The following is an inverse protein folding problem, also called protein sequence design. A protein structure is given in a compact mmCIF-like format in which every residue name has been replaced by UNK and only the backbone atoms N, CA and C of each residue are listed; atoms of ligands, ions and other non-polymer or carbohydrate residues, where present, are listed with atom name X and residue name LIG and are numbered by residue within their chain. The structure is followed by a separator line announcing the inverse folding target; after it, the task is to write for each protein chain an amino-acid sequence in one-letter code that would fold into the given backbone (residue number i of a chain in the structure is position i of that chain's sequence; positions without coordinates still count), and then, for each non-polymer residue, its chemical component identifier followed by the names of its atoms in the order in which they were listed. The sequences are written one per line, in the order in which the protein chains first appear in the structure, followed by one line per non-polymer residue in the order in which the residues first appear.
data_IF_902607433138
#
_entry.id   IF_902607433138
#
_cell.length_a   1.000
_cell.length_b   1.000
_cell.length_c   1.000
_cell.angle_alpha   90.00
_cell.angle_beta   90.00
_cell.angle_gamma   90.00
#
_symmetry.space_group_name_H-M   'P 1'
#
loop_
_entity.id
_entity.type
_entity.pdbx_description
1 polymer ?
#
# COMPACT_ATOMS: atom_id res chain seq x y z
N UNK A 1 -42.05 20.22 -53.92
CA UNK A 1 -42.06 19.12 -52.47
C UNK A 1 -40.77 20.41 -52.10
N UNK A 2 -40.89 20.98 -51.10
CA UNK A 2 -40.00 22.07 -50.15
C UNK A 2 -39.37 21.26 -49.07
N UNK A 3 -38.39 20.66 -49.27
CA UNK A 3 -37.61 20.00 -47.73
C UNK A 3 -37.37 21.39 -46.83
N UNK A 4 -38.25 21.21 -45.52
CA UNK A 4 -37.52 22.08 -44.45
C UNK A 4 -36.25 22.29 -44.35
N UNK A 5 -35.41 23.23 -43.97
CA UNK A 5 -34.25 23.06 -43.58
C UNK A 5 -34.38 23.10 -41.89
N UNK A 6 -35.47 22.82 -41.34
CA UNK A 6 -35.71 22.63 -39.75
C UNK A 6 -35.29 21.02 -39.35
N UNK A 7 -35.25 19.99 -40.16
CA UNK A 7 -35.55 18.37 -40.22
C UNK A 7 -33.97 18.20 -39.96
N UNK A 8 -32.89 18.75 -40.98
CA UNK A 8 -31.54 18.43 -40.60
C UNK A 8 -31.01 19.01 -39.57
N UNK A 9 -31.97 20.09 -39.34
CA UNK A 9 -31.25 20.50 -37.99
C UNK A 9 -31.21 19.67 -36.66
N UNK A 10 -33.04 19.44 -36.39
CA UNK A 10 -33.20 18.50 -35.54
C UNK A 10 -32.62 17.40 -35.49
N UNK A 11 -32.19 16.31 -36.84
CA UNK A 11 -31.28 15.30 -36.84
C UNK A 11 -29.89 15.00 -36.67
N UNK A 12 -29.29 16.36 -36.69
CA UNK A 12 -28.11 17.04 -36.14
C UNK A 12 -27.47 17.11 -34.47
N UNK A 13 -29.07 17.91 -34.12
CA UNK A 13 -29.47 18.51 -32.84
C UNK A 13 -29.47 16.77 -31.93
N UNK A 14 -30.11 15.76 -32.50
CA UNK A 14 -30.19 14.61 -31.57
C UNK A 14 -28.79 13.64 -31.87
N UNK A 15 -28.02 14.01 -32.92
CA UNK A 15 -27.45 13.25 -32.95
C UNK A 15 -25.87 13.45 -31.99
N UNK A 16 -25.79 14.78 -32.05
CA UNK A 16 -25.00 15.50 -31.17
C UNK A 16 -25.41 14.98 -29.49
N UNK A 17 -26.75 14.93 -29.41
CA UNK A 17 -27.13 14.40 -27.50
C UNK A 17 -27.00 12.85 -27.65
N UNK A 18 -26.68 11.99 -28.76
CA UNK A 18 -26.72 10.82 -28.93
C UNK A 18 -24.77 10.51 -28.75
N UNK A 19 -24.13 11.46 -29.04
CA UNK A 19 -22.40 11.18 -28.74
C UNK A 19 -21.88 12.13 -27.28
N UNK A 20 -23.22 13.01 -26.95
CA UNK A 20 -22.31 13.78 -25.67
C UNK A 20 -22.94 12.90 -24.59
N UNK A 21 -24.41 11.69 -24.59
CA UNK A 21 -24.63 11.15 -23.93
C UNK A 21 -23.42 9.73 -23.47
N UNK A 22 -23.16 9.17 -24.89
CA UNK A 22 -21.69 8.53 -24.89
C UNK A 22 -20.46 8.98 -24.38
N UNK A 23 -20.11 9.79 -24.42
CA UNK A 23 -19.40 10.78 -23.62
C UNK A 23 -19.17 10.28 -22.44
N UNK A 24 -20.71 10.71 -21.76
CA UNK A 24 -20.77 10.26 -20.50
C UNK A 24 -20.78 9.08 -19.90
N UNK A 25 -21.11 8.02 -20.41
CA UNK A 25 -20.14 6.69 -19.97
C UNK A 25 -19.24 6.74 -19.35
N UNK A 26 -19.21 6.61 -17.57
CA UNK A 26 -18.07 6.51 -16.86
C UNK A 26 -16.79 5.79 -17.37
N UNK A 27 -16.36 5.63 -17.39
CA UNK A 27 -14.86 5.80 -18.10
C UNK A 27 -15.03 3.99 -17.40
N UNK A 28 -14.89 2.81 -18.11
CA UNK A 28 -15.54 1.51 -17.15
C UNK A 28 -13.65 1.42 -16.30
N UNK A 29 -13.66 1.16 -15.08
CA UNK A 29 -12.01 0.73 -14.69
C UNK A 29 -12.22 -0.65 -15.05
N UNK A 30 -11.40 -0.74 -15.84
CA UNK A 30 -10.79 -2.19 -15.23
C UNK A 30 -10.37 -2.63 -13.92
N UNK A 31 -10.93 -3.84 -13.60
CA UNK A 31 -11.05 -4.70 -11.93
C UNK A 31 -9.95 -5.64 -12.21
N UNK A 32 -8.86 -5.75 -12.71
CA UNK A 32 -7.70 -6.40 -13.54
C UNK A 32 -7.24 -6.72 -12.41
N UNK A 33 -6.85 -8.19 -11.68
CA UNK A 33 -6.17 -8.70 -10.84
C UNK A 33 -4.64 -9.36 -11.40
N UNK A 34 -3.46 -8.95 -10.89
CA UNK A 34 -2.50 -9.78 -11.40
C UNK A 34 -2.59 -10.96 -10.84
N UNK A 35 -1.85 -12.02 -10.89
CA UNK A 35 -1.38 -13.61 -10.33
C UNK A 35 0.02 -13.22 -9.75
N UNK A 36 0.14 -13.63 -8.32
CA UNK A 36 1.77 -13.42 -7.89
C UNK A 36 2.29 -14.19 -9.05
N UNK A 37 3.71 -14.27 -8.64
CA UNK A 37 5.13 -14.51 -9.60
C UNK A 37 5.30 -16.27 -8.59
N UNK A 38 5.09 -17.02 -9.27
CA UNK A 38 4.64 -18.51 -9.64
C UNK A 38 6.07 -18.98 -9.25
N UNK A 39 6.87 -19.63 -8.05
CA UNK A 39 7.94 -20.49 -8.25
C UNK A 39 8.01 -21.14 -7.14
N UNK A 40 8.83 -21.95 -6.85
CA UNK A 40 8.91 -23.43 -5.57
C UNK A 40 9.20 -22.82 -4.22
N UNK A 41 9.48 -21.54 -4.12
CA UNK A 41 9.44 -21.33 -2.72
C UNK A 41 8.39 -20.18 -2.26
N UNK A 42 7.48 -19.80 -3.16
CA UNK A 42 6.50 -19.19 -2.66
C UNK A 42 5.49 -20.37 -1.33
N UNK A 43 5.46 -19.37 -0.47
CA UNK A 43 4.32 -20.32 0.69
C UNK A 43 5.70 -20.53 1.73
N UNK A 44 7.15 -20.44 1.53
CA UNK A 44 8.20 -20.59 2.71
C UNK A 44 8.45 -19.80 3.66
N UNK A 45 7.86 -18.90 3.97
CA UNK A 45 7.33 -17.85 4.99
C UNK A 45 6.47 -18.44 5.95
N UNK A 46 4.89 -18.74 5.54
CA UNK A 46 3.78 -19.53 6.01
C UNK A 46 4.19 -21.07 6.71
N UNK A 47 4.70 -21.53 6.03
CA UNK A 47 5.51 -22.77 5.93
C UNK A 47 6.08 -23.00 7.35
N UNK A 48 7.56 -22.05 7.05
CA UNK A 48 8.36 -22.58 7.83
C UNK A 48 8.13 -21.05 8.97
N UNK A 49 8.24 -20.25 8.70
CA UNK A 49 7.78 -19.40 9.92
C UNK A 49 6.55 -18.59 10.24
N UNK A 50 5.47 -19.53 10.53
CA UNK A 50 4.39 -19.40 10.51
C UNK A 50 3.66 -18.09 11.69
N UNK A 51 4.30 -18.05 12.28
CA UNK A 51 4.27 -16.98 13.61
C UNK A 51 4.43 -15.57 13.11
N UNK A 52 5.16 -15.51 12.41
CA UNK A 52 5.55 -13.90 11.91
C UNK A 52 4.41 -13.86 10.35
N UNK A 53 4.33 -15.09 9.69
CA UNK A 53 3.31 -15.11 8.71
C UNK A 53 1.91 -14.68 8.96
N UNK A 54 1.47 -14.98 10.10
CA UNK A 54 0.18 -14.74 10.83
C UNK A 54 0.28 -13.04 11.04
N UNK A 55 1.08 -12.59 11.70
CA UNK A 55 1.19 -11.43 11.97
C UNK A 55 0.97 -10.55 10.82
N UNK A 56 2.16 -10.69 9.71
CA UNK A 56 1.38 -9.72 8.72
C UNK A 56 -0.19 -10.15 7.83
N UNK A 57 -0.13 -11.29 7.76
CA UNK A 57 -2.32 -11.32 7.24
C UNK A 57 -2.87 -10.30 8.46
N UNK A 58 -2.58 -10.37 9.88
CA UNK A 58 -3.12 -9.03 10.55
C UNK A 58 -2.46 -7.83 10.26
N UNK A 59 -1.97 -7.89 9.83
CA UNK A 59 -1.46 -6.36 9.22
C UNK A 59 -2.30 -6.18 7.98
N UNK A 60 -1.99 -6.54 6.76
CA UNK A 60 -2.89 -6.67 6.18
C UNK A 60 -4.81 -6.58 6.12
N UNK A 61 -5.31 -7.34 6.73
CA UNK A 61 -6.25 -6.52 7.41
C UNK A 61 -7.00 -5.05 8.00
N UNK A 62 -5.48 -4.59 8.82
CA UNK A 62 -5.19 -3.37 9.60
C UNK A 62 -5.60 -2.43 8.71
N UNK A 63 -5.13 -2.34 7.46
CA UNK A 63 -5.15 -1.52 6.25
C UNK A 63 -6.86 -1.38 6.22
N UNK A 64 -7.11 -2.81 5.30
CA UNK A 64 -8.26 -2.88 4.52
C UNK A 64 -9.13 -2.16 5.68
N UNK A 65 -9.84 -2.72 7.02
CA UNK A 65 -10.13 -2.21 7.90
C UNK A 65 -10.25 -0.75 8.37
N UNK A 66 -8.98 -0.23 8.17
CA UNK A 66 -9.00 1.55 8.12
C UNK A 66 -9.48 1.85 7.55
N UNK A 67 -9.58 1.55 5.83
CA UNK A 67 -10.00 2.69 4.85
C UNK A 67 -11.39 2.34 4.48
N UNK A 68 -11.94 1.01 5.06
CA UNK A 68 -13.33 0.70 4.91
C UNK A 68 -14.14 1.65 6.28
N UNK A 69 -13.55 2.03 7.13
CA UNK A 69 -14.07 2.53 8.80
C UNK A 69 -14.13 4.27 8.14
N UNK A 70 -12.71 4.59 7.54
CA UNK A 70 -12.49 5.88 7.31
C UNK A 70 -13.05 6.56 6.27
N UNK A 71 -13.82 5.68 5.38
CA UNK A 71 -14.88 5.63 4.49
C UNK A 71 -16.51 5.50 4.80
N UNK A 72 -16.50 4.80 5.37
CA UNK A 72 -17.89 4.66 5.85
C UNK A 72 -18.45 5.60 7.00
N UNK A 73 -17.43 6.64 7.99
CA UNK A 73 -17.92 7.66 8.87
C UNK A 73 -17.51 8.46 8.23
N UNK A 74 -16.99 9.01 7.20
CA UNK A 74 -16.55 10.21 6.60
C UNK A 74 -15.20 10.94 7.18
N UNK A 75 -14.34 9.77 7.58
CA UNK A 75 -12.99 10.14 8.18
C UNK A 75 -13.20 11.10 9.64
N UNK A 76 -14.30 10.76 10.19
CA UNK A 76 -14.75 11.88 11.42
C UNK A 76 -14.76 11.28 12.45
N UNK A 77 -15.51 10.10 12.39
CA UNK A 77 -15.93 9.44 13.78
C UNK A 77 -14.37 8.54 14.59
N UNK A 78 -14.33 9.68 15.86
CA UNK A 78 -12.93 8.63 16.48
C UNK A 78 -13.22 7.71 17.07
N UNK A 79 -14.44 7.61 18.05
CA UNK A 79 -14.34 6.73 18.35
C UNK A 79 -14.87 5.12 17.43
N UNK A 80 -15.36 5.48 16.60
CA UNK A 80 -15.58 4.13 15.51
C UNK A 80 -13.84 3.65 15.10
N UNK A 81 -12.91 4.43 14.89
CA UNK A 81 -11.69 4.73 14.59
C UNK A 81 -11.01 4.31 15.63
N UNK A 82 -10.72 5.03 16.53
CA UNK A 82 -9.41 4.66 17.53
C UNK A 82 -10.02 3.34 18.27
N UNK A 83 -11.70 3.59 18.87
CA UNK A 83 -11.56 2.70 19.34
C UNK A 83 -12.09 0.99 18.85
N UNK A 84 -13.13 1.20 18.13
CA UNK A 84 -13.91 -0.11 17.44
C UNK A 84 -12.62 -0.54 16.25
N UNK A 85 -12.93 0.14 15.40
CA UNK A 85 -12.12 -0.53 14.36
C UNK A 85 -10.75 -0.79 14.95
N UNK A 86 -10.08 -0.15 15.95
CA UNK A 86 -8.59 -0.77 16.17
C UNK A 86 -8.78 -2.06 17.17
N UNK A 87 -9.58 -2.06 17.97
CA UNK A 87 -9.94 -3.57 18.81
C UNK A 87 -10.00 -4.47 17.64
N UNK A 88 -10.92 -4.16 16.77
CA UNK A 88 -11.21 -5.26 15.91
C UNK A 88 -10.30 -5.85 14.90
N UNK A 89 -8.83 -4.83 14.95
CA UNK A 89 -7.89 -5.27 13.69
C UNK A 89 -7.06 -5.81 14.90
N UNK A 90 -6.91 -6.04 16.29
CA UNK A 90 -6.19 -6.43 17.39
C UNK A 90 -6.57 -7.51 17.63
N UNK A 91 -8.06 -7.78 17.85
CA UNK A 91 -8.92 -9.24 17.94
C UNK A 91 -8.29 -10.07 16.52
N UNK A 92 -8.60 -9.15 14.99
CA UNK A 92 -8.18 -10.35 14.29
C UNK A 92 -6.74 -10.84 14.83
N UNK A 93 -5.43 -9.91 14.25
CA UNK A 93 -4.04 -10.29 14.83
C UNK A 93 -3.98 -11.38 16.03
N UNK A 94 -4.89 -11.31 17.36
CA UNK A 94 -5.35 -11.99 18.48
C UNK A 94 -5.38 -13.69 17.75
N UNK A 95 -5.68 -14.04 16.71
CA UNK A 95 -6.51 -14.95 16.14
C UNK A 95 -5.84 -15.96 15.61
N UNK A 96 -4.45 -15.36 15.24
CA UNK A 96 -3.35 -15.54 14.42
C UNK A 96 -3.96 -16.33 12.75
N UNK A 97 -4.00 -15.38 11.93
CA UNK A 97 -4.66 -15.58 10.62
C UNK A 97 -3.64 -16.24 9.83
N UNK A 98 -4.05 -17.75 9.54
CA UNK A 98 -2.97 -18.85 8.86
C UNK A 98 -3.40 -18.10 7.06
N UNK A 99 -4.08 -18.03 6.66
CA UNK A 99 -4.54 -17.28 5.24
C UNK A 99 -4.65 -15.98 5.29
N UNK A 100 -3.84 -15.32 4.13
CA UNK A 100 -4.14 -13.93 3.92
C UNK A 100 -5.56 -13.38 3.78
N UNK A 101 -5.76 -12.38 4.21
CA UNK A 101 -7.22 -11.73 4.29
C UNK A 101 -7.60 -11.36 3.02
N UNK A 102 -8.55 -12.00 2.03
CA UNK A 102 -9.09 -11.15 0.86
C UNK A 102 -9.55 -9.46 1.35
N UNK A 103 -8.57 -8.35 1.45
CA UNK A 103 -8.57 -7.17 1.46
C UNK A 103 -10.05 -6.52 0.94
N UNK A 104 -10.68 -7.22 -0.81
CA UNK A 104 -11.28 -6.91 -1.02
C UNK A 104 -12.91 -7.13 -0.72
N UNK A 105 -12.92 -8.46 0.60
CA UNK A 105 -13.93 -8.82 1.21
C UNK A 105 -14.08 -8.02 2.51
N UNK A 106 -12.80 -7.22 3.17
CA UNK A 106 -13.22 -6.24 4.21
C UNK A 106 -13.00 -4.66 3.63
N UNK A 107 -12.30 -4.77 2.58
CA UNK A 107 -12.86 -3.30 2.59
C UNK A 107 -13.79 -3.06 0.77
N UNK A 108 -14.85 -3.71 0.96
CA UNK A 108 -15.84 -3.50 -0.74
C UNK A 108 -15.70 -2.27 -0.89
N UNK A 109 -16.23 -1.14 0.20
CA UNK A 109 -16.57 0.43 -0.31
C UNK A 109 -15.42 1.42 -1.00
N UNK A 110 -14.30 0.88 -0.29
CA UNK A 110 -13.14 1.05 -0.37
C UNK A 110 -12.71 1.13 -2.12
N UNK A 111 -12.75 -0.68 -2.40
CA UNK A 111 -12.38 -0.69 -3.27
C UNK A 111 -13.33 -0.31 -4.50
N UNK A 112 -14.50 0.47 -4.31
CA UNK A 112 -15.59 0.92 -5.35
C UNK A 112 -15.18 1.88 -5.60
N UNK A 113 -14.63 3.00 -4.40
CA UNK A 113 -13.93 4.54 -4.68
C UNK A 113 -12.80 4.78 -5.34
N UNK A 114 -11.93 3.73 -5.08
CA UNK A 114 -10.65 3.93 -5.20
C UNK A 114 -9.46 2.25 -5.36
N UNK A 115 -10.18 1.94 -6.67
CA UNK A 115 -9.56 0.62 -6.97
C UNK A 115 -8.30 0.39 -7.46
N UNK A 116 -7.63 1.14 -8.25
CA UNK A 116 -6.09 1.43 -8.40
C UNK A 116 -5.51 1.15 -7.79
N UNK A 117 -5.43 2.41 -6.92
CA UNK A 117 -5.06 2.72 -5.67
C UNK A 117 -5.10 0.62 -4.83
N UNK A 118 -5.92 0.60 -4.42
CA UNK A 118 -6.00 -0.73 -3.79
C UNK A 118 -5.21 -1.70 -4.34
N UNK A 119 -5.32 -1.97 -6.47
CA UNK A 119 -4.78 -2.65 -7.08
C UNK A 119 -3.03 -2.51 -7.02
N UNK A 120 -2.52 -1.16 -6.65
CA UNK A 120 -1.17 -0.48 -6.24
C UNK A 120 -0.82 -1.18 -5.15
N UNK A 121 -1.46 -1.28 -4.12
CA UNK A 121 -1.27 -1.71 -2.67
C UNK A 121 -1.13 -3.14 -2.89
N UNK A 122 -2.26 -3.92 -3.14
CA UNK A 122 -1.87 -5.46 -3.89
C UNK A 122 -0.74 -6.15 -4.57
N UNK A 123 -0.43 -5.44 -5.24
CA UNK A 123 0.83 -5.84 -5.90
C UNK A 123 1.83 -5.42 -5.63
N UNK A 124 2.07 -4.62 -4.29
CA UNK A 124 3.42 -4.42 -3.49
C UNK A 124 3.28 -4.89 -2.62
N UNK A 125 2.41 -5.18 -2.04
CA UNK A 125 2.25 -5.96 -0.70
C UNK A 125 2.58 -7.80 -1.50
N UNK A 126 1.88 -8.39 -2.55
CA UNK A 126 2.44 -9.21 -3.21
C UNK A 126 4.32 -9.46 -3.37
N UNK A 127 5.15 -8.44 -3.73
CA UNK A 127 6.27 -8.08 -3.80
C UNK A 127 6.64 -8.21 -2.34
N UNK A 128 6.08 -7.93 -1.27
CA UNK A 128 6.55 -8.12 0.04
C UNK A 128 6.47 -9.56 0.45
N UNK A 129 5.78 -10.01 0.36
CA UNK A 129 5.28 -11.46 0.40
C UNK A 129 6.20 -12.20 -0.32
N UNK A 130 6.47 -12.29 -1.63
CA UNK A 130 7.61 -13.02 -2.33
C UNK A 130 9.16 -12.80 -1.61
N UNK A 131 9.27 -11.37 -1.26
CA UNK A 131 10.83 -11.21 -0.73
C UNK A 131 10.50 -11.91 0.68
N UNK A 132 9.74 -12.35 1.63
CA UNK A 132 9.98 -12.52 3.00
C UNK A 132 9.81 -14.55 2.45
N UNK A 133 9.26 -14.83 1.28
CA UNK A 133 9.25 -16.67 0.98
C UNK A 133 10.76 -16.76 0.24
N UNK A 134 11.46 -15.80 -0.31
CA UNK A 134 12.41 -16.15 -0.98
C UNK A 134 13.49 -15.63 0.19
N UNK A 135 13.35 -14.96 1.09
CA UNK A 135 14.32 -15.07 2.25
C UNK A 135 14.46 -16.22 3.31
N UNK A 136 13.21 -16.68 3.39
CA UNK A 136 13.09 -17.41 4.40
C UNK A 136 13.84 -19.32 3.99
N UNK A 137 13.05 -19.73 2.50
CA UNK A 137 13.28 -20.76 1.93
C UNK A 137 14.51 -20.81 1.16
N UNK A 138 14.79 -22.26 0.83
CA UNK A 138 16.14 -22.41 1.14
C UNK A 138 16.69 -22.73 -0.44
N UNK A 139 16.04 -21.33 -1.40
CA UNK A 139 16.16 -21.08 -2.49
C UNK A 139 17.69 -21.09 -2.64
N UNK A 140 18.68 -21.50 -3.40
CA UNK A 140 20.26 -21.21 -3.00
C UNK A 140 20.74 -19.90 -4.07
N UNK A 141 19.61 -19.40 -4.91
CA UNK A 141 20.25 -17.86 -5.62
C UNK A 141 19.62 -17.36 -5.34
N UNK A 142 18.89 -16.69 -4.16
CA UNK A 142 17.99 -15.66 -3.53
C UNK A 142 18.78 -14.14 -4.40
N UNK A 143 19.49 -13.79 -4.66
CA UNK A 143 19.83 -12.42 -5.92
C UNK A 143 19.15 -12.73 -6.96
N UNK A 144 19.36 -14.14 -7.81
CA UNK A 144 18.55 -13.91 -8.98
C UNK A 144 16.78 -14.11 -8.83
N UNK A 145 16.67 -15.10 -7.38
CA UNK A 145 15.26 -15.06 -7.34
C UNK A 145 14.39 -13.57 -6.88
N UNK A 146 15.14 -12.89 -6.23
CA UNK A 146 14.73 -11.20 -5.49
C UNK A 146 14.52 -10.42 -7.11
N UNK A 147 15.72 -10.57 -8.06
CA UNK A 147 15.47 -9.91 -9.49
C UNK A 147 14.94 -10.29 -10.29
N UNK A 148 14.08 -11.47 -10.20
CA UNK A 148 13.12 -12.13 -11.09
C UNK A 148 12.42 -11.42 -10.57
N UNK A 149 11.73 -11.58 -9.69
CA UNK A 149 10.00 -10.91 -9.21
C UNK A 149 10.16 -9.64 -8.86
N UNK A 150 11.32 -8.47 -9.01
CA UNK A 150 11.49 -7.41 -8.97
C UNK A 150 11.10 -6.88 -10.80
N UNK A 151 11.87 -7.68 -11.49
CA UNK A 151 11.52 -7.70 -12.61
C UNK A 151 9.52 -7.80 -13.15
N UNK A 152 9.61 -9.04 -12.66
CA UNK A 152 8.18 -9.29 -12.94
C UNK A 152 6.93 -8.36 -11.83
N UNK A 153 7.38 -7.65 -11.00
CA UNK A 153 6.93 -6.61 -10.19
C UNK A 153 6.59 -5.40 -11.07
N UNK A 154 7.77 -4.81 -11.91
CA UNK A 154 7.66 -4.21 -12.90
C UNK A 154 6.97 -3.80 -13.99
N UNK A 155 6.80 -5.32 -14.54
CA UNK A 155 5.53 -5.25 -15.74
C UNK A 155 4.50 -4.63 -15.66
N UNK A 156 4.06 -4.78 -13.94
CA UNK A 156 2.84 -3.79 -14.18
C UNK A 156 2.59 -2.86 -14.06
N UNK A 157 1.13 -2.37 -14.98
CA UNK A 157 1.00 -1.09 -14.62
C UNK A 157 0.74 -0.63 -13.26
N UNK A 158 0.54 -0.89 -12.38
CA UNK A 158 0.43 -0.97 -10.48
C UNK A 158 1.68 -0.87 -10.37
N UNK A 159 2.88 -0.87 -10.78
CA UNK A 159 3.56 -1.30 -10.50
C UNK A 159 4.36 0.53 -9.68
N UNK A 160 4.75 0.36 -8.03
CA UNK A 160 5.00 1.33 -7.54
C UNK A 160 6.59 1.74 -7.68
N UNK A 161 7.10 2.70 -7.86
CA UNK A 161 8.12 3.55 -8.96
C UNK A 161 9.34 2.32 -7.52
N UNK A 162 10.88 1.95 -8.32
CA UNK A 162 11.68 1.76 -7.27
C UNK A 162 12.79 2.85 -7.25
N UNK A 163 12.04 3.69 -7.60
CA UNK A 163 13.06 5.13 -7.51
C UNK A 163 12.45 5.89 -5.94
N UNK A 164 13.90 6.53 -5.26
CA UNK A 164 13.82 6.68 -3.99
C UNK A 164 12.51 8.46 -4.06
N UNK A 165 12.03 8.12 -3.47
CA UNK A 165 10.92 9.61 -3.30
C UNK A 165 11.38 9.93 -2.09
N UNK A 166 11.19 11.72 -2.22
CA UNK A 166 11.59 12.36 -1.33
C UNK A 166 9.95 12.21 -0.13
N UNK A 167 10.15 11.71 0.76
CA UNK A 167 8.86 11.65 1.43
C UNK A 167 8.92 12.61 2.43
N UNK A 168 9.75 13.17 2.44
CA UNK A 168 9.48 14.50 3.86
C UNK A 168 8.54 15.31 2.99
N UNK A 169 8.97 15.72 1.78
CA UNK A 169 7.80 16.30 0.81
C UNK A 169 6.47 15.80 0.43
N UNK A 170 6.35 14.50 0.41
CA UNK A 170 5.27 13.62 0.60
C UNK A 170 4.12 14.43 1.58
N UNK A 171 4.74 13.99 3.00
CA UNK A 171 4.62 14.32 4.21
C UNK A 171 4.40 16.00 4.72
N UNK A 172 4.22 16.61 3.19
CA UNK A 172 3.95 18.23 3.21
C UNK A 172 2.58 18.13 2.39
N UNK A 173 2.27 17.43 1.98
CA UNK A 173 0.70 17.71 0.75
C UNK A 173 -0.34 18.78 2.04
N UNK A 174 -1.09 18.95 1.20
CA UNK A 174 -2.02 20.29 1.86
C UNK A 174 -2.98 19.27 2.91
N UNK A 175 -3.06 18.27 2.49
CA UNK A 175 -3.95 17.56 3.49
C UNK A 175 -2.64 16.36 4.88
N UNK A 176 -2.07 16.54 4.52
CA UNK A 176 -0.64 15.55 5.16
C UNK A 176 -0.75 15.87 6.51
N UNK A 177 -0.87 14.67 7.61
CA UNK A 177 -1.35 14.70 8.62
C UNK A 177 -2.56 14.46 9.08
N UNK A 178 -3.33 14.95 8.42
CA UNK A 178 -4.58 15.13 8.93
C UNK A 178 -5.30 13.72 9.81
N UNK A 179 -4.85 12.75 9.20
CA UNK A 179 -5.35 10.83 9.71
C UNK A 179 -5.19 11.06 11.49
N UNK A 180 -3.11 11.13 10.55
CA UNK A 180 -2.46 10.76 12.14
C UNK A 180 -2.72 11.48 13.33
N UNK A 181 -2.92 12.88 13.16
CA UNK A 181 -3.45 13.96 14.05
C UNK A 181 -5.04 13.63 14.77
N UNK A 182 -5.63 13.00 13.60
CA UNK A 182 -6.82 13.04 14.41
C UNK A 182 -7.06 11.62 14.76
N UNK A 183 -6.47 10.87 14.49
CA UNK A 183 -6.50 8.99 14.87
C UNK A 183 -5.22 8.68 15.09
N UNK A 184 -4.63 9.29 16.30
CA UNK A 184 -3.08 8.82 16.51
C UNK A 184 -2.96 7.51 16.94
N UNK A 185 -3.86 6.76 17.93
CA UNK A 185 -3.76 5.31 18.10
C UNK A 185 -3.79 4.25 17.34
N UNK A 186 -4.72 4.92 16.48
CA UNK A 186 -5.12 3.47 14.98
C UNK A 186 -3.65 3.81 13.84
N UNK A 187 -3.03 5.34 13.96
CA UNK A 187 -1.76 5.48 12.81
C UNK A 187 -0.54 4.53 13.94
N UNK A 188 -0.46 4.77 14.74
CA UNK A 188 0.83 4.11 16.11
C UNK A 188 0.59 2.70 15.38
N UNK A 189 -0.83 1.92 15.70
CA UNK A 189 -0.59 0.51 15.08
C UNK A 189 -0.54 0.59 13.77
N UNK A 190 -0.97 1.25 12.83
CA UNK A 190 -0.24 0.92 11.79
C UNK A 190 0.99 1.25 11.60
N UNK A 191 1.62 2.08 11.85
CA UNK A 191 3.38 2.65 12.39
C UNK A 191 4.12 1.18 12.72
N UNK A 192 3.54 0.43 13.56
CA UNK A 192 3.95 -0.87 14.31
C UNK A 192 4.09 -2.07 13.07
N UNK A 193 2.87 -1.81 12.32
CA UNK A 193 2.75 -2.83 11.27
C UNK A 193 3.78 -2.44 9.87
N UNK A 194 4.34 -1.51 9.68
CA UNK A 194 5.57 -1.51 8.99
C UNK A 194 6.50 -1.55 9.86
N UNK A 195 6.74 -1.15 10.68
CA UNK A 195 8.04 -1.70 11.69
C UNK A 195 8.45 -2.97 11.39
N UNK A 196 7.48 -3.84 11.43
CA UNK A 196 7.61 -5.10 11.26
C UNK A 196 8.08 -5.88 10.08
N UNK A 197 6.76 -5.29 9.02
CA UNK A 197 7.91 -5.29 7.91
C UNK A 197 8.51 -5.06 7.41
N UNK A 198 9.79 -3.98 7.17
CA UNK A 198 11.01 -3.84 7.31
C UNK A 198 11.93 -4.46 8.57
N UNK A 199 11.56 -4.75 9.75
CA UNK A 199 12.89 -5.07 10.57
C UNK A 199 13.06 -6.14 10.69
N UNK A 200 12.61 -6.90 10.33
CA UNK A 200 12.80 -9.07 9.57
C UNK A 200 13.82 -9.25 8.57
N UNK A 201 14.06 -8.08 7.87
CA UNK A 201 14.43 -8.26 6.40
C UNK A 201 16.08 -8.75 7.18
N UNK A 202 17.08 -7.94 7.79
CA UNK A 202 18.51 -8.22 7.79
C UNK A 202 18.64 -9.34 8.98
N UNK A 203 17.33 -9.21 9.49
CA UNK A 203 17.95 -10.48 11.10
C UNK A 203 17.36 -11.80 9.85
N UNK A 204 16.57 -12.11 9.01
CA UNK A 204 16.05 -13.17 8.10
C UNK A 204 17.40 -13.52 7.11
N UNK A 205 18.13 -12.58 6.71
CA UNK A 205 19.20 -12.66 5.84
C UNK A 205 20.25 -13.37 6.51
N UNK A 206 21.04 -12.06 7.66
CA UNK A 206 21.82 -12.81 8.40
C UNK A 206 21.99 -14.91 8.96
N UNK A 207 20.38 -15.11 9.02
CA UNK A 207 20.73 -16.42 9.94
C UNK A 207 20.31 -17.75 8.41
N UNK A 208 21.42 -18.25 8.91
CA UNK A 208 22.05 -19.30 8.01
C UNK A 208 20.83 -20.18 7.62
N UNK A 209 19.88 -20.81 8.46
CA UNK A 209 18.55 -21.90 8.63
C UNK A 209 18.06 -21.77 9.56
N UNK A 210 16.67 -22.52 9.49
CA UNK A 210 15.29 -22.33 10.28
C UNK A 210 15.26 -21.64 11.65
N UNK A 211 16.55 -22.93 12.16
CA UNK A 211 16.49 -22.84 13.72
C UNK A 211 16.69 -21.33 13.84
N UNK A 212 17.53 -20.74 13.46
CA UNK A 212 18.33 -19.34 13.22
C UNK A 212 17.47 -18.08 13.14
N UNK A 213 16.59 -18.33 11.78
CA UNK A 213 15.89 -17.64 11.76
C UNK A 213 14.44 -17.40 12.54
N UNK A 214 14.04 -18.80 13.24
CA UNK A 214 13.03 -18.74 13.92
C UNK A 214 13.35 -17.53 15.54
N UNK A 215 14.93 -18.32 15.61
CA UNK A 215 15.28 -17.14 17.09
C UNK A 215 15.58 -15.76 16.45
N UNK A 216 15.86 -15.44 15.62
CA UNK A 216 16.25 -13.90 14.93
C UNK A 216 14.65 -13.23 14.95
N UNK A 217 13.54 -13.69 14.41
CA UNK A 217 12.78 -13.08 14.59
C UNK A 217 11.61 -13.16 15.98
N UNK A 218 12.00 -13.26 16.97
CA UNK A 218 11.32 -13.58 18.23
C UNK A 218 11.50 -12.13 18.34
N UNK A 219 12.68 -11.38 18.73
CA UNK A 219 12.44 -10.27 19.77
C UNK A 219 12.66 -9.32 19.11
N UNK A 220 11.90 -9.20 17.72
CA UNK A 220 11.08 -8.32 16.43
C UNK A 220 9.63 -8.27 16.79
N UNK A 221 9.48 -9.51 16.72
CA UNK A 221 7.85 -10.02 17.21
C UNK A 221 7.87 -8.96 18.25
N UNK A 222 8.14 -9.36 19.92
CA UNK A 222 8.13 -9.18 20.89
C UNK A 222 8.26 -7.34 20.70
N UNK A 223 8.95 -6.80 19.86
CA UNK A 223 8.66 -5.70 19.82
C UNK A 223 7.97 -5.03 19.31
N UNK A 224 7.58 -5.57 18.78
CA UNK A 224 6.20 -5.39 17.50
C UNK A 224 4.94 -5.61 18.86
N UNK A 225 5.03 -6.50 19.15
CA UNK A 225 3.73 -6.73 20.12
C UNK A 225 3.53 -5.60 21.45
N UNK A 226 4.93 -4.99 21.86
CA UNK A 226 4.74 -4.24 22.81
C UNK A 226 4.48 -2.50 21.84
N UNK A 227 4.54 -2.35 20.99
CA UNK A 227 4.07 -1.00 20.39
C UNK A 227 2.44 -1.77 19.95
N UNK A 228 1.95 -2.61 19.78
CA UNK A 228 0.69 -2.88 19.58
C UNK A 228 -0.10 -2.60 21.26
N UNK A 229 0.54 -2.71 22.47
CA UNK A 229 0.04 -3.04 23.34
C UNK A 229 0.37 -0.85 24.01
N UNK A 230 1.62 -0.88 23.52
CA UNK A 230 1.69 0.32 24.04
C UNK A 230 1.97 1.66 22.66
N UNK A 231 1.51 1.92 21.61
CA UNK A 231 1.63 2.51 21.00
C UNK A 231 2.02 3.86 20.93
N UNK A 232 3.30 4.20 20.16
CA UNK A 232 4.48 5.20 20.16
C UNK A 232 3.55 6.41 19.53
N UNK A 233 2.30 6.77 19.96
CA UNK A 233 1.78 7.96 19.49
C UNK A 233 2.69 8.84 18.87
N UNK A 234 3.47 9.11 19.38
CA UNK A 234 4.54 10.67 18.73
C UNK A 234 5.16 10.13 17.36
N UNK A 235 5.25 8.87 17.20
CA UNK A 235 6.04 8.08 15.81
C UNK A 235 5.19 8.37 14.65
N UNK A 236 5.01 9.78 14.11
CA UNK A 236 4.36 9.80 13.17
C UNK A 236 4.87 9.91 11.74
N UNK A 237 5.90 9.58 11.49
CA UNK A 237 6.61 9.13 10.12
C UNK A 237 6.81 7.91 10.25
N UNK A 238 6.74 7.62 8.78
CA UNK A 238 6.72 5.66 8.75
C UNK A 238 8.54 5.29 8.82
N UNK A 239 8.41 3.82 9.62
CA UNK A 239 9.71 3.52 9.33
C UNK A 239 10.74 3.67 8.22
N UNK A 240 11.47 3.73 7.59
CA UNK A 240 12.23 3.70 6.68
C UNK A 240 12.81 2.45 6.49
N UNK A 241 13.22 1.57 5.23
CA UNK A 241 13.94 0.44 5.33
C UNK A 241 15.50 0.47 5.58
N UNK A 242 15.57 1.56 4.98
CA UNK A 242 17.03 1.31 5.20
C UNK A 242 17.58 2.28 6.32
N UNK A 243 16.63 2.40 7.72
CA UNK A 243 17.07 2.37 9.04
C UNK A 243 16.75 1.47 10.09
N UNK A 244 15.87 0.34 9.23
CA UNK A 244 15.94 -0.74 10.21
C UNK A 244 16.68 -1.86 9.75
N UNK A 245 16.88 -2.28 8.43
CA UNK A 245 17.21 -2.94 7.35
C UNK A 245 18.49 -2.60 6.38
N UNK A 246 19.46 -1.56 7.10
CA UNK A 246 20.26 -1.43 6.12
C UNK A 246 20.93 -2.25 5.35
N UNK A 247 21.52 -3.26 5.55
CA UNK A 247 22.17 -4.13 4.73
C UNK A 247 20.94 -5.12 3.40
N UNK A 248 19.99 -5.41 4.01
CA UNK A 248 19.20 -5.50 2.55
C UNK A 248 18.81 -3.93 2.12
N UNK A 249 18.96 -2.88 2.74
CA UNK A 249 18.71 -1.59 1.92
C UNK A 249 19.69 -1.40 0.62
N UNK A 250 20.67 -1.69 1.30
CA UNK A 250 21.97 -1.50 0.73
C UNK A 250 21.97 -2.73 -0.69
N UNK A 251 21.73 -3.54 -0.59
CA UNK A 251 21.98 -4.76 -1.62
C UNK A 251 20.60 -4.77 -2.41
N UNK A 252 20.08 -3.79 -2.17
CA UNK A 252 18.25 -4.29 -2.71
C UNK A 252 17.38 -3.21 -2.78
N UNK A 253 18.13 -1.80 -3.01
CA UNK A 253 17.65 -0.06 -2.88
C UNK A 253 16.19 -0.14 -3.98
N UNK A 254 16.10 -0.76 -4.55
CA UNK A 254 15.01 -0.94 -5.82
C UNK A 254 13.87 -1.57 -4.89
N UNK A 255 14.06 -2.66 -4.57
CA UNK A 255 13.09 -3.61 -3.20
C UNK A 255 12.69 -1.84 -2.45
N UNK A 256 13.33 -2.09 -1.36
CA UNK A 256 13.66 -1.19 -0.22
C UNK A 256 12.66 0.60 -0.47
N UNK A 257 12.93 0.83 -1.73
CA UNK A 257 12.20 2.35 -2.00
C UNK A 257 10.86 1.89 -2.23
N UNK A 258 10.80 0.90 -2.90
CA UNK A 258 9.48 0.19 -3.59
C UNK A 258 8.69 0.19 -2.46
N UNK A 259 9.08 -0.51 -1.05
CA UNK A 259 8.27 -0.85 0.07
C UNK A 259 8.15 0.92 0.89
N UNK A 260 9.54 1.59 0.81
CA UNK A 260 9.05 2.85 1.47
C UNK A 260 7.96 3.77 0.89
N UNK A 261 8.33 3.63 -0.33
CA UNK A 261 7.19 4.31 -1.18
C UNK A 261 5.70 3.96 -0.95
N UNK A 262 5.46 2.56 -0.61
CA UNK A 262 4.26 1.74 -0.25
C UNK A 262 3.67 2.88 1.16
N UNK A 263 4.38 2.28 1.90
CA UNK A 263 4.12 2.66 3.48
C UNK A 263 3.84 4.56 3.10
N UNK A 264 4.95 5.18 2.79
CA UNK A 264 4.38 6.36 2.38
C UNK A 264 2.75 6.81 1.41
N UNK A 265 2.77 5.93 0.64
CA UNK A 265 1.30 5.79 -0.08
C UNK A 265 0.48 5.91 0.86
N UNK A 266 0.33 4.72 1.74
CA UNK A 266 -0.64 4.31 2.51
C UNK A 266 -1.19 5.47 3.60
N UNK A 267 -0.03 6.19 4.15
CA UNK A 267 -0.19 7.48 5.14
C UNK A 267 -1.43 8.59 4.43
N UNK A 268 -0.80 8.80 2.94
CA UNK A 268 -0.92 10.02 1.63
C UNK A 268 -2.54 9.46 2.09
N UNK A 269 -2.92 8.30 1.40
CA UNK A 269 -4.23 8.05 1.42
C UNK A 269 -5.08 8.00 2.48
N UNK A 270 -4.50 7.56 3.46
CA UNK A 270 -5.02 7.72 4.84
C UNK A 270 -5.49 9.30 5.21
N UNK A 271 -4.46 10.26 4.91
CA UNK A 271 -4.72 11.72 5.03
C UNK A 271 -5.72 12.59 3.68
N UNK A 272 -5.66 11.87 3.09
CA UNK A 272 -6.59 12.06 1.60
C UNK A 272 -8.57 11.75 2.75
N UNK A 273 -8.29 10.70 2.69
CA UNK A 273 -9.96 9.47 3.34
C UNK A 273 -10.00 10.70 4.33
N UNK A 274 -9.01 10.86 5.26
CA UNK A 274 -9.66 11.79 6.56
C UNK A 274 -9.81 13.54 6.43
N UNK A 275 -9.47 13.80 5.19
CA UNK A 275 -9.06 15.35 4.66
C UNK A 275 -10.36 16.23 4.44
N UNK A 276 -10.73 17.39 5.60
CA UNK A 276 -11.86 18.12 4.96
C UNK A 276 -11.97 19.16 4.07
N UNK A 277 -10.61 19.71 3.83
CA UNK A 277 -9.83 20.19 2.38
C UNK A 277 -10.67 19.14 0.96
N UNK A 278 -11.15 18.34 0.74
CA UNK A 278 -11.56 16.96 -0.04
C UNK A 278 -12.93 17.01 0.42
N UNK A 279 -13.86 17.73 0.26
CA UNK A 279 -15.61 17.56 0.90
C UNK A 279 -16.66 16.86 0.10
N UNK A 280 -15.90 15.77 -1.40
CA UNK A 280 -16.55 14.94 -1.47
C UNK A 280 -16.27 13.68 -1.70
N UNK A 281 -16.69 12.66 -1.81
CA UNK A 281 -16.04 11.39 -2.22
C UNK A 281 -15.53 10.99 -3.69
N UNK A 282 -16.23 11.76 -4.82
CA UNK A 282 -15.49 11.98 -5.52
C UNK A 282 -13.90 12.92 -5.83
N UNK A 283 -14.21 14.19 -4.54
CA UNK A 283 -13.01 14.79 -4.99
C UNK A 283 -11.53 14.05 -4.19
N UNK A 284 -12.10 13.31 -3.60
CA UNK A 284 -11.36 12.38 -2.48
C UNK A 284 -10.36 11.11 -3.33
N UNK A 285 -11.05 10.86 -4.47
CA UNK A 285 -10.89 9.74 -4.96
C UNK A 285 -9.56 10.03 -6.02
N UNK A 286 -10.16 11.59 -6.89
CA UNK A 286 -9.65 12.62 -8.11
C UNK A 286 -8.27 12.46 -7.07
N UNK A 287 -7.94 12.99 -6.30
CA UNK A 287 -6.77 13.30 -5.37
C UNK A 287 -5.84 11.66 -5.62
N UNK A 288 -6.46 10.51 -5.22
CA UNK A 288 -5.63 9.30 -4.21
C UNK A 288 -5.02 9.32 -5.86
N UNK A 289 -6.39 9.35 -6.99
CA UNK A 289 -5.79 8.89 -8.21
C UNK A 289 -4.34 9.99 -9.19
N UNK A 290 -4.62 11.13 -8.71
CA UNK A 290 -3.89 11.84 -9.03
C UNK A 290 -2.51 11.67 -8.34
N UNK A 291 -2.36 11.40 -6.85
CA UNK A 291 -1.37 11.16 -6.58
C UNK A 291 -0.52 10.12 -7.34
N UNK A 292 -1.27 9.14 -7.01
CA UNK A 292 -0.71 7.50 -7.63
C UNK A 292 -0.15 7.71 -8.89
N UNK A 293 -0.90 8.43 -9.68
CA UNK A 293 -0.50 8.62 -11.63
C UNK A 293 0.97 9.86 -11.49
N UNK A 294 1.01 10.69 -10.51
CA UNK A 294 2.14 11.57 -10.60
C UNK A 294 3.19 11.64 -10.13
N UNK A 295 2.86 10.56 -8.55
CA UNK A 295 4.16 10.54 -7.39
C UNK A 295 4.88 8.97 -7.28
N UNK A 296 3.76 8.03 -7.89
CA UNK A 296 3.77 6.77 -7.17
C UNK A 296 4.45 5.60 -8.04
N UNK A 297 3.52 5.26 -9.27
CA UNK A 297 3.37 4.47 -10.32
C UNK A 297 5.03 5.01 -11.16
N UNK A 298 5.62 3.59 -11.48
CA UNK A 298 6.38 3.91 -12.00
C UNK A 298 6.80 4.01 -13.65
N UNK A 299 5.07 4.44 -14.18
CA UNK A 299 5.14 5.31 -15.20
C UNK A 299 5.07 6.57 -15.39
N UNK A 300 5.29 7.24 -13.86
CA UNK A 300 5.51 8.25 -13.50
C UNK A 300 6.94 8.95 -13.75
N UNK A 301 7.93 8.36 -13.31
CA UNK A 301 9.63 8.20 -12.91
C UNK A 301 10.16 9.02 -14.36
N UNK A 302 9.87 9.79 -15.79
CA UNK A 302 10.42 10.74 -16.48
C UNK A 302 9.77 11.94 -15.48
N UNK A 303 9.02 12.08 -15.13
CA UNK A 303 8.47 13.47 -14.86
C UNK A 303 8.06 13.80 -13.88
N UNK A 304 8.33 12.81 -12.36
CA UNK A 304 8.12 12.47 -10.97
C UNK A 304 8.79 13.89 -10.83
N UNK A 305 8.58 15.06 -9.77
CA UNK A 305 9.34 15.49 -9.12
C UNK A 305 9.06 15.30 -7.53
N UNK A 306 8.91 14.07 -7.49
CA UNK A 306 9.01 13.79 -5.89
C UNK A 306 10.53 12.67 -5.88
N UNK A 307 10.95 12.29 -6.84
CA UNK A 307 12.34 11.51 -7.33
C UNK A 307 13.37 12.29 -6.43
N UNK A 308 13.92 11.95 -5.39
CA UNK A 308 15.40 12.41 -5.42
C UNK A 308 16.59 12.91 -6.55
N UNK A 309 16.97 13.07 -6.51
CA UNK A 309 18.00 13.22 -7.72
C UNK A 309 19.15 12.62 -6.62
N UNK A 310 20.56 11.95 -7.48
CA UNK A 310 21.59 11.22 -7.25
C UNK A 310 22.31 12.60 -6.72
N UNK A 311 21.86 13.81 -6.68
CA UNK A 311 23.24 14.47 -6.05
C UNK A 311 23.07 15.11 -4.79
N UNK A 312 22.14 14.56 -3.99
CA UNK A 312 22.30 14.55 -2.72
C UNK A 312 23.03 13.95 -1.31
N UNK A 313 23.93 13.20 -2.06
CA UNK A 313 24.27 12.04 -1.70
C UNK A 313 25.78 12.54 -0.89
N UNK A 314 25.78 13.66 -1.36
CA UNK A 314 27.25 14.66 -0.56
C UNK A 314 26.88 15.87 0.21
N UNK A 315 25.99 15.94 1.74
CA UNK A 315 26.54 16.27 2.59
C UNK A 315 27.11 15.66 3.89
#
# INVERSE_FOLDING_TARGET
MMHHPSDRLRALAVLAMAVLSLAGCSQFEPRDKRFYYRAFWNFALREDLAELDSEFNGVDFGHSNLYENLLLTGGKDVPAIEDRARKETLAFIATKPQLNPNEEAIAPTYMKLAWRAQNTFDEAHALHRATYDIVVSDEPDKDRALRNVLAYYRESAYAITAKRLDHHRLDQLPYSKTFRKRFPLFNATIWSYHYLQVAVYDPLQAAHDLAAKTQAVRPILATYHRYLEQPPVEWTFMPLTAELSPAFAARYPEIANTFDNLHMLHDNISDILASELLLTWDAKRAEIYRLVDTYYLASADATNPMIVGDRERHH
#
